data_IF_884150802050
#
_entry.id   IF_884150802050
#
_cell.length_a   1.000
_cell.length_b   1.000
_cell.length_c   1.000
_cell.angle_alpha   90.00
_cell.angle_beta   90.00
_cell.angle_gamma   90.00
#
_symmetry.space_group_name_H-M   'P 1'
#
loop_
_entity.id
_entity.type
_entity.pdbx_description
1 polymer ?
#
# COMPACT_ATOMS: atom_id res chain seq x y z
N UNK A 1 48.35 5.93 -1.25
CA UNK A 1 46.87 6.02 -1.14
C UNK A 1 45.97 6.68 -1.44
N UNK A 2 45.08 5.94 -2.59
CA UNK A 2 44.00 7.54 -2.17
C UNK A 2 42.83 6.70 -1.83
N UNK A 3 42.44 7.11 -0.72
CA UNK A 3 41.36 7.39 0.34
C UNK A 3 40.00 7.95 -0.78
N UNK A 4 39.73 6.84 -1.57
CA UNK A 4 38.11 7.24 -2.23
C UNK A 4 37.03 6.72 -1.23
N UNK A 5 36.57 7.83 -0.32
CA UNK A 5 35.29 8.27 0.23
C UNK A 5 34.24 8.31 -0.99
N UNK A 6 33.61 6.40 -0.52
CA UNK A 6 32.93 6.46 -2.10
C UNK A 6 31.37 6.91 -1.31
N UNK A 7 30.99 7.82 -1.18
CA UNK A 7 29.73 8.86 -0.31
C UNK A 7 28.35 8.04 -0.92
N UNK A 8 28.10 6.90 -0.60
CA UNK A 8 27.29 5.86 -0.85
C UNK A 8 25.85 7.24 0.01
N UNK A 9 24.66 7.54 -1.12
CA UNK A 9 23.63 8.10 -0.43
C UNK A 9 22.62 6.90 -0.18
N UNK A 10 22.64 6.68 1.21
CA UNK A 10 21.87 6.11 1.73
C UNK A 10 20.88 6.93 2.11
N UNK A 11 19.38 6.85 1.68
CA UNK A 11 17.88 7.43 1.89
C UNK A 11 17.46 6.25 2.58
N UNK A 12 16.75 7.01 3.68
CA UNK A 12 15.76 6.31 4.67
C UNK A 12 14.23 6.50 4.01
N UNK A 13 14.41 7.03 3.40
CA UNK A 13 12.64 7.38 2.54
C UNK A 13 12.64 8.13 1.47
N UNK A 14 11.77 7.77 0.30
CA UNK A 14 11.61 8.92 -0.82
C UNK A 14 9.92 8.86 -1.23
N UNK A 15 9.38 9.52 -1.16
CA UNK A 15 8.24 9.91 -2.04
C UNK A 15 7.73 10.38 -3.17
N UNK A 16 7.36 9.99 -4.32
CA UNK A 16 6.72 9.81 -5.17
C UNK A 16 5.73 10.38 -5.40
N UNK A 17 4.97 11.57 -5.84
CA UNK A 17 3.62 11.96 -6.88
C UNK A 17 3.49 12.40 -7.90
N UNK A 18 2.32 12.10 -8.33
CA UNK A 18 1.96 12.51 -9.95
C UNK A 18 1.25 13.86 -10.16
N UNK A 19 1.88 14.88 -10.62
CA UNK A 19 1.70 15.85 -10.90
C UNK A 19 0.12 15.80 -12.24
N UNK A 20 -0.71 16.85 -12.22
CA UNK A 20 -1.60 17.16 -13.52
C UNK A 20 -1.31 17.00 -14.94
N UNK A 21 0.43 17.18 -15.02
CA UNK A 21 1.26 17.14 -15.99
C UNK A 21 1.93 15.83 -16.14
N UNK A 22 1.59 14.86 -16.72
CA UNK A 22 2.06 13.74 -17.18
C UNK A 22 3.67 13.70 -16.43
N UNK A 23 3.92 13.03 -15.66
CA UNK A 23 4.88 12.72 -15.14
C UNK A 23 6.31 13.42 -15.43
N UNK A 24 6.16 14.78 -14.15
CA UNK A 24 7.27 15.12 -13.60
C UNK A 24 8.18 13.82 -12.88
N UNK A 25 8.61 13.41 -13.19
CA UNK A 25 10.04 13.06 -12.60
C UNK A 25 11.08 14.15 -12.94
N UNK A 26 11.11 15.05 -11.69
CA UNK A 26 11.62 15.98 -11.81
C UNK A 26 12.79 15.69 -11.08
N UNK A 27 13.28 14.55 -11.08
CA UNK A 27 15.05 13.66 -11.24
C UNK A 27 14.46 12.63 -11.95
N UNK A 28 14.68 12.83 -13.35
CA UNK A 28 15.20 11.49 -14.22
C UNK A 28 16.13 10.24 -13.25
N UNK A 29 15.48 9.59 -12.99
CA UNK A 29 16.04 8.16 -12.16
C UNK A 29 17.67 7.97 -12.81
N UNK A 30 17.69 7.89 -13.81
CA UNK A 30 19.21 7.85 -14.89
C UNK A 30 20.08 9.07 -14.39
N UNK A 31 19.53 10.23 -14.31
CA UNK A 31 20.45 11.32 -13.78
C UNK A 31 20.77 11.14 -12.50
N UNK A 32 20.27 11.13 -11.19
CA UNK A 32 20.42 10.65 -10.01
C UNK A 32 22.00 8.54 -10.31
N UNK A 33 20.97 8.48 -10.87
CA UNK A 33 22.17 7.12 -11.03
C UNK A 33 23.15 7.35 -12.22
N UNK A 34 23.25 8.63 -12.79
CA UNK A 34 25.02 9.40 -13.37
C UNK A 34 25.11 10.16 -12.51
N UNK A 35 24.73 10.77 -11.48
CA UNK A 35 25.47 11.56 -10.71
C UNK A 35 25.66 11.11 -9.43
N UNK A 36 25.56 9.56 -8.74
CA UNK A 36 25.95 8.79 -7.98
C UNK A 36 27.05 7.58 -8.57
N UNK A 37 26.60 7.47 -9.54
CA UNK A 37 27.75 6.16 -10.36
C UNK A 37 26.87 4.87 -9.81
N UNK A 38 25.72 4.79 -9.32
CA UNK A 38 25.57 3.65 -8.26
C UNK A 38 24.36 3.65 -7.95
N UNK A 39 23.19 2.60 -7.59
CA UNK A 39 21.75 2.77 -7.47
C UNK A 39 21.51 3.30 -6.39
N UNK A 40 20.64 4.13 -5.44
CA UNK A 40 20.65 4.72 -4.57
C UNK A 40 20.41 3.48 -3.24
N UNK A 41 20.43 3.56 -2.14
CA UNK A 41 20.01 2.57 -1.18
C UNK A 41 19.17 3.25 -0.71
N UNK A 42 17.46 2.61 -0.91
CA UNK A 42 16.56 3.63 -0.11
C UNK A 42 15.63 2.07 0.36
N UNK A 43 15.39 2.44 1.83
CA UNK A 43 15.02 1.61 2.82
C UNK A 43 12.89 1.50 2.51
N UNK A 44 12.50 3.01 2.52
CA UNK A 44 11.17 2.72 1.90
C UNK A 44 10.91 3.87 1.09
N UNK A 45 9.65 3.58 -0.25
CA UNK A 45 9.68 3.94 -1.23
C UNK A 45 7.60 3.96 -0.71
N UNK A 46 7.47 5.48 -0.79
CA UNK A 46 6.05 6.09 -1.13
C UNK A 46 5.58 6.14 -2.35
N UNK A 47 4.48 6.06 -2.95
CA UNK A 47 3.84 6.09 -4.05
C UNK A 47 2.57 6.81 -3.57
N UNK A 48 2.27 7.98 -4.32
CA UNK A 48 0.67 8.11 -4.09
C UNK A 48 0.52 8.70 -5.42
N UNK A 49 -1.50 8.79 -5.65
CA UNK A 49 -2.42 8.91 -7.04
C UNK A 49 -1.88 8.35 -7.87
N UNK A 50 -2.19 8.58 -9.26
CA UNK A 50 -1.95 7.69 -10.11
C UNK A 50 -1.17 8.04 -11.34
N UNK A 51 0.20 7.24 -10.31
CA UNK A 51 1.23 6.76 -10.88
C UNK A 51 0.76 5.62 -12.09
N UNK A 52 0.79 5.85 -13.50
CA UNK A 52 0.89 5.16 -14.43
C UNK A 52 2.00 4.82 -14.36
N UNK A 53 2.25 3.20 -13.68
CA UNK A 53 3.88 3.00 -13.33
C UNK A 53 3.82 2.01 -14.86
N UNK A 54 3.79 2.64 -15.70
CA UNK A 54 4.52 2.42 -16.44
C UNK A 54 6.09 2.10 -16.58
N UNK A 55 6.44 1.19 -15.29
CA UNK A 55 7.56 0.82 -14.88
C UNK A 55 7.73 -0.36 -16.32
N UNK A 56 8.82 -0.06 -16.97
CA UNK A 56 9.41 -1.16 -18.33
C UNK A 56 10.39 -1.84 -17.27
N UNK A 57 10.72 -2.97 -17.21
CA UNK A 57 11.93 -3.85 -17.03
C UNK A 57 12.53 -3.48 -16.21
N UNK A 58 12.96 -1.64 -16.00
CA UNK A 58 14.32 -1.27 -15.72
C UNK A 58 13.95 0.53 -15.01
N UNK A 59 12.67 0.52 -14.61
CA UNK A 59 12.80 2.59 -14.45
C UNK A 59 12.71 2.59 -13.39
N UNK A 60 13.05 1.90 -11.93
CA UNK A 60 13.05 2.06 -10.63
C UNK A 60 13.99 0.68 -9.96
N UNK A 61 15.06 0.53 -10.18
CA UNK A 61 16.00 0.27 -9.36
C UNK A 61 16.53 0.79 -8.37
N UNK A 62 15.65 0.65 -6.96
CA UNK A 62 16.51 1.04 -5.70
C UNK A 62 17.02 0.01 -4.62
N UNK A 63 18.18 0.10 -4.20
CA UNK A 63 19.16 -1.12 -3.58
C UNK A 63 18.28 -0.99 -2.01
N UNK A 64 18.35 -2.12 -1.24
CA UNK A 64 18.02 -2.44 0.05
C UNK A 64 16.47 -1.77 0.11
N UNK A 65 15.89 -1.99 -0.28
CA UNK A 65 14.18 -1.42 -0.61
C UNK A 65 13.17 -2.23 0.63
N UNK A 66 12.62 -2.15 1.44
CA UNK A 66 12.41 -2.66 2.59
C UNK A 66 10.93 -2.54 2.56
N UNK A 67 10.25 -1.73 2.31
CA UNK A 67 9.04 -0.83 2.69
C UNK A 67 8.65 -0.42 0.99
N UNK A 68 6.97 -0.66 0.59
CA UNK A 68 6.69 -0.03 0.09
C UNK A 68 5.48 0.33 0.24
N UNK A 69 4.90 1.92 -0.36
CA UNK A 69 3.80 2.53 0.44
C UNK A 69 3.24 2.74 -0.84
N UNK A 70 1.85 2.88 -0.83
CA UNK A 70 1.30 3.00 -1.61
C UNK A 70 -0.48 3.64 -1.18
N UNK A 71 -0.56 4.78 -1.59
CA UNK A 71 -1.54 5.51 -1.92
C UNK A 71 -2.34 5.62 -2.56
N UNK A 72 -3.75 4.99 -2.93
CA UNK A 72 -4.42 5.34 -4.30
C UNK A 72 -5.75 6.25 -3.70
N UNK A 73 -5.74 7.25 -3.86
CA UNK A 73 -7.02 8.19 -3.74
C UNK A 73 -7.77 8.77 -5.08
N UNK A 74 -7.84 8.51 -5.82
CA UNK A 74 -8.45 8.62 -7.29
C UNK A 74 -8.65 7.24 -8.06
N UNK A 75 -9.98 7.24 -8.72
CA UNK A 75 -10.37 6.32 -9.25
C UNK A 75 -9.10 5.31 -10.02
N UNK A 76 -8.72 4.22 -9.78
CA UNK A 76 -7.72 4.15 -11.26
C UNK A 76 -8.19 3.26 -12.07
N UNK A 77 -7.15 3.65 -13.42
CA UNK A 77 -7.96 3.10 -14.70
C UNK A 77 -7.12 1.48 -14.80
N UNK A 78 -6.59 0.91 -14.04
CA UNK A 78 -5.05 -0.09 -13.54
C UNK A 78 -4.06 0.06 -13.23
N UNK A 79 -3.80 0.05 -11.82
CA UNK A 79 -2.96 0.97 -11.06
C UNK A 79 -1.92 -0.09 -10.46
N UNK A 80 -1.75 -1.75 -10.48
CA UNK A 80 -1.14 -2.74 -9.78
C UNK A 80 -0.73 -3.64 -10.57
N UNK A 81 -0.77 -3.52 -11.66
CA UNK A 81 -0.28 -4.98 -12.46
C UNK A 81 1.25 -5.10 -12.73
N UNK A 82 1.94 -3.89 -12.37
CA UNK A 82 3.23 -4.08 -12.23
C UNK A 82 3.82 -4.18 -10.54
N UNK A 83 2.91 -4.34 -10.24
CA UNK A 83 3.21 -5.20 -8.23
C UNK A 83 3.91 -6.02 -8.24
N UNK A 84 3.65 -7.10 -8.85
CA UNK A 84 4.04 -8.67 -8.79
C UNK A 84 5.36 -8.59 -9.60
N UNK A 85 6.07 -7.56 -10.65
CA UNK A 85 7.21 -8.11 -11.34
C UNK A 85 8.35 -7.29 -10.60
N UNK A 86 7.66 -6.05 -9.75
CA UNK A 86 8.64 -4.96 -8.63
C UNK A 86 8.83 -5.41 -7.27
N UNK A 87 7.73 -6.49 -6.77
CA UNK A 87 7.99 -7.00 -5.53
C UNK A 87 9.24 -8.04 -6.10
N UNK A 88 9.45 -9.01 -6.81
CA UNK A 88 9.90 -10.13 -7.42
C UNK A 88 11.50 -9.72 -7.60
N UNK A 89 11.92 -8.23 -8.40
CA UNK A 89 12.93 -7.53 -8.53
C UNK A 89 13.97 -7.02 -7.48
N UNK A 90 12.88 -6.52 -6.41
CA UNK A 90 13.05 -5.81 -4.61
C UNK A 90 13.20 -7.63 -3.85
N UNK A 91 14.48 -8.04 -3.74
CA UNK A 91 14.17 -9.05 -2.74
C UNK A 91 14.33 -8.92 -1.36
N UNK A 92 14.60 -8.07 -0.72
CA UNK A 92 14.62 -7.51 0.11
C UNK A 92 13.23 -6.23 0.35
N UNK A 93 12.24 -6.18 -0.43
CA UNK A 93 11.12 -5.81 0.25
C UNK A 93 9.94 -6.91 0.72
N UNK A 94 10.17 -6.44 2.22
CA UNK A 94 9.34 -7.64 3.64
C UNK A 94 7.97 -6.98 3.55
N UNK A 95 7.72 -5.64 3.36
CA UNK A 95 6.09 -5.01 3.65
C UNK A 95 5.85 -3.69 1.98
N UNK A 96 4.40 -4.63 1.87
CA UNK A 96 3.72 -3.56 1.35
C UNK A 96 2.53 -2.90 2.01
N UNK A 97 2.25 -1.55 1.48
CA UNK A 97 1.35 -0.65 2.67
C UNK A 97 0.24 -0.37 1.56
N UNK A 98 -1.03 -0.33 1.81
CA UNK A 98 -2.09 -0.23 0.79
C UNK A 98 -2.73 1.06 1.81
N UNK A 99 -3.05 2.01 1.45
CA UNK A 99 -3.94 3.18 1.63
C UNK A 99 -5.00 3.65 0.70
N UNK A 100 -6.10 4.21 0.70
CA UNK A 100 -7.06 4.42 -0.24
C UNK A 100 -8.74 4.17 0.37
N UNK A 101 -9.57 4.64 -0.37
CA UNK A 101 -10.84 4.08 -0.32
C UNK A 101 -11.46 3.00 -0.64
N UNK A 102 -12.39 2.16 0.32
CA UNK A 102 -12.99 1.34 -0.77
C UNK A 102 -13.45 0.44 -1.22
N UNK A 103 -14.23 1.45 -2.34
CA UNK A 103 -14.35 1.49 -3.43
C UNK A 103 -13.14 1.00 -4.60
N UNK A 104 -11.64 1.39 -4.06
CA UNK A 104 -10.45 1.28 -5.05
C UNK A 104 -10.11 -0.14 -5.11
N UNK A 105 -10.24 -0.95 -3.91
CA UNK A 105 -10.03 -2.11 -3.96
C UNK A 105 -10.64 -3.56 -4.57
N UNK A 106 -12.17 -3.09 -4.87
CA UNK A 106 -12.36 -4.11 -5.95
C UNK A 106 -12.57 -3.73 -7.17
N UNK A 107 -11.43 -2.72 -7.60
CA UNK A 107 -11.05 -2.58 -8.82
C UNK A 107 -9.70 -3.58 -9.37
N UNK A 108 -8.92 -3.95 -8.14
CA UNK A 108 -8.30 -4.32 -8.45
C UNK A 108 -7.73 -5.75 -8.05
N UNK A 109 -8.03 -6.75 -9.03
CA UNK A 109 -7.97 -8.05 -8.84
C UNK A 109 -6.46 -8.99 -8.36
N UNK A 110 -5.33 -8.23 -8.53
CA UNK A 110 -4.11 -8.66 -8.31
C UNK A 110 -3.75 -8.73 -6.98
N UNK A 111 -4.79 -8.07 -6.20
CA UNK A 111 -4.80 -8.22 -4.59
C UNK A 111 -5.84 -9.12 -4.51
N UNK A 112 -5.99 -9.83 -3.63
CA UNK A 112 -6.69 -11.08 -3.73
C UNK A 112 -7.73 -10.70 -2.30
N UNK A 113 -6.78 -10.60 -0.91
CA UNK A 113 -7.68 -9.68 0.44
C UNK A 113 -8.52 -8.90 0.12
N UNK A 114 -8.24 -8.15 -0.06
CA UNK A 114 -9.62 -7.15 -0.06
C UNK A 114 -10.99 -7.55 -1.06
N UNK A 115 -10.70 -7.95 -1.97
CA UNK A 115 -11.58 -8.92 -2.48
C UNK A 115 -12.84 -9.87 -1.96
N UNK A 116 -12.03 -10.44 -1.47
CA UNK A 116 -12.26 -11.94 -0.83
C UNK A 116 -13.05 -11.34 0.39
N UNK A 117 -12.60 -9.99 1.45
CA UNK A 117 -12.85 -9.34 2.84
C UNK A 117 -14.06 -8.80 2.32
N UNK A 118 -14.75 -8.22 0.80
CA UNK A 118 -15.26 -7.07 0.76
C UNK A 118 -16.64 -8.16 0.17
N UNK A 119 -16.35 -9.19 -0.65
CA UNK A 119 -16.91 -10.30 -0.72
C UNK A 119 -17.90 -10.68 -0.03
N UNK A 120 -17.17 -11.27 1.31
CA UNK A 120 -17.45 -11.91 2.16
C UNK A 120 -18.53 -11.01 3.19
N UNK A 121 -18.28 -9.25 3.14
CA UNK A 121 -18.79 -8.13 4.01
C UNK A 121 -20.59 -7.96 3.20
N UNK A 122 -20.46 -8.37 2.00
CA UNK A 122 -21.59 -8.59 0.96
C UNK A 122 -22.16 -9.58 1.27
N UNK A 123 -21.73 -10.59 0.87
CA UNK A 123 -22.78 -11.66 1.30
C UNK A 123 -23.28 -11.93 3.04
N UNK A 124 -22.69 -11.67 3.79
CA UNK A 124 -23.06 -11.18 4.99
C UNK A 124 -24.15 -9.90 5.63
N UNK A 125 -24.17 -9.52 4.49
CA UNK A 125 -24.85 -8.15 4.55
C UNK A 125 -24.75 -6.81 5.27
N UNK A 126 -23.44 -6.38 5.38
CA UNK A 126 -22.32 -6.08 6.49
C UNK A 126 -21.18 -5.11 5.37
N UNK A 127 -21.59 -4.49 4.14
CA UNK A 127 -20.29 -4.04 3.01
C UNK A 127 -21.18 -2.01 3.76
N UNK A 128 -22.32 -2.16 4.08
CA UNK A 128 -22.40 -0.76 4.58
C UNK A 128 -21.69 -0.11 5.85
N UNK A 129 -21.04 -1.23 6.19
CA UNK A 129 -21.06 -1.37 8.12
C UNK A 129 -19.91 -1.43 8.23
N UNK A 130 -18.66 -1.25 7.09
CA UNK A 130 -17.44 -1.38 7.29
C UNK A 130 -16.88 -0.70 6.05
N UNK A 131 -15.85 -0.22 6.35
CA UNK A 131 -14.85 0.80 5.47
C UNK A 131 -13.44 0.37 5.56
N UNK A 132 -12.88 -0.25 4.33
CA UNK A 132 -11.72 -0.71 4.71
C UNK A 132 -10.78 0.64 4.28
N UNK A 133 -9.81 1.23 4.88
CA UNK A 133 -9.26 2.56 4.62
C UNK A 133 -7.45 1.99 4.23
N UNK A 134 -6.52 0.83 4.73
CA UNK A 134 -5.37 0.93 5.05
C UNK A 134 -5.41 -0.56 4.54
N UNK A 135 -4.59 -1.38 4.51
CA UNK A 135 -4.31 -2.25 5.27
C UNK A 135 -2.80 -2.85 4.33
N UNK A 136 -2.07 -3.86 4.91
CA UNK A 136 -0.63 -4.55 4.43
C UNK A 136 -0.19 -5.65 4.55
N UNK A 137 0.63 -5.65 3.36
CA UNK A 137 1.12 -7.26 3.18
C UNK A 137 2.62 -7.85 3.50
N UNK A 138 2.70 -8.73 4.49
CA UNK A 138 3.97 -8.29 4.85
C UNK A 138 4.70 -9.86 4.35
N UNK A 139 5.98 -10.65 4.36
CA UNK A 139 6.38 -11.57 3.75
C UNK A 139 7.59 -12.15 4.95
N UNK A 140 7.88 -13.13 5.72
CA UNK A 140 9.46 -13.48 6.34
C UNK A 140 10.65 -13.84 5.63
N UNK A 141 10.41 -13.82 4.37
CA UNK A 141 11.62 -14.76 3.49
C UNK A 141 11.39 -13.88 2.46
N UNK A 142 12.88 -13.94 1.55
CA UNK A 142 12.50 -13.69 0.20
C UNK A 142 11.69 -14.65 -0.89
N UNK A 143 10.71 -14.17 -1.15
CA UNK A 143 9.36 -14.78 -1.76
C UNK A 143 9.92 -14.44 -3.47
N UNK A 144 9.69 -15.38 -4.25
CA UNK A 144 9.25 -15.91 -5.72
C UNK A 144 8.38 -15.33 -6.03
N UNK A 145 6.94 -15.17 -5.27
CA UNK A 145 5.72 -15.48 -5.46
C UNK A 145 4.89 -14.48 -4.36
N UNK A 146 3.80 -13.63 -5.35
CA UNK A 146 2.79 -13.38 -4.01
C UNK A 146 2.03 -13.73 -3.05
N UNK A 147 2.12 -15.06 -3.59
CA UNK A 147 1.25 -16.14 -2.62
C UNK A 147 2.30 -16.34 -1.36
N UNK A 148 3.33 -15.89 -0.96
CA UNK A 148 4.33 -15.72 0.33
C UNK A 148 3.51 -14.92 1.23
N UNK A 149 2.98 -13.56 0.26
CA UNK A 149 2.62 -12.40 1.35
C UNK A 149 1.32 -12.45 2.00
N UNK A 150 1.55 -12.27 2.96
CA UNK A 150 0.25 -12.41 4.35
C UNK A 150 -0.07 -11.07 4.73
N UNK A 151 -1.51 -10.89 5.18
CA UNK A 151 -1.77 -9.46 5.39
C UNK A 151 -1.43 -9.55 6.98
N UNK A 152 -0.62 -8.16 7.52
CA UNK A 152 -0.24 -8.15 8.61
C UNK A 152 -0.61 -7.08 9.22
N UNK A 153 -1.44 -5.97 8.69
CA UNK A 153 -2.08 -4.64 9.46
C UNK A 153 -3.42 -4.72 8.69
N UNK A 154 -4.22 -4.50 9.14
CA UNK A 154 -5.61 -3.78 8.57
C UNK A 154 -6.43 -2.46 9.64
N UNK A 155 -6.59 -1.90 8.91
CA UNK A 155 -7.13 -0.29 9.05
C UNK A 155 -8.36 -0.31 8.70
N UNK A 156 -9.93 -0.20 9.50
CA UNK A 156 -11.08 -0.37 8.83
C UNK A 156 -11.74 0.83 9.88
N UNK A 157 -12.57 1.48 9.52
CA UNK A 157 -13.96 2.12 10.14
C UNK A 157 -15.29 1.04 9.92
N UNK A 158 -15.79 0.36 11.29
CA UNK A 158 -16.98 -0.48 11.60
C UNK A 158 -17.78 0.46 12.19
N UNK A 159 -19.57 -0.42 12.11
CA UNK A 159 -20.65 0.02 12.80
C UNK A 159 -20.33 -0.35 13.98
N UNK A 160 -21.47 -0.10 15.25
CA UNK A 160 -21.22 -0.34 16.46
C UNK A 160 -21.61 -2.45 16.25
N UNK A 161 -22.80 -2.38 15.52
CA UNK A 161 -23.62 -3.50 15.16
C UNK A 161 -22.43 -4.62 14.79
N UNK A 162 -21.72 -3.94 13.50
CA UNK A 162 -21.22 -4.83 12.56
C UNK A 162 -19.75 -5.67 13.20
N UNK A 163 -19.03 -5.29 14.21
CA UNK A 163 -18.23 -5.13 15.12
C UNK A 163 -17.76 -6.47 15.23
N UNK A 164 -18.48 -7.30 15.50
CA UNK A 164 -17.99 -8.84 16.16
C UNK A 164 -17.58 -9.47 14.86
N UNK A 165 -18.80 -8.85 14.02
CA UNK A 165 -19.34 -9.99 12.78
C UNK A 165 -17.74 -9.74 11.56
N UNK A 166 -17.79 -8.52 11.28
CA UNK A 166 -16.45 -8.38 10.89
C UNK A 166 -15.14 -8.55 10.96
N UNK A 167 -14.91 -8.33 12.38
CA UNK A 167 -13.55 -8.99 13.45
C UNK A 167 -13.38 -10.55 12.57
N UNK A 168 -14.81 -11.19 12.72
CA UNK A 168 -14.78 -12.88 12.42
C UNK A 168 -14.50 -12.89 11.03
N UNK A 169 -14.72 -12.18 10.07
CA UNK A 169 -14.52 -12.63 8.64
C UNK A 169 -12.64 -12.15 8.46
N UNK A 170 -12.72 -10.83 9.04
CA UNK A 170 -11.28 -10.94 8.77
C UNK A 170 -10.12 -11.61 9.24
N UNK A 171 -9.99 -12.03 10.71
CA UNK A 171 -10.01 -13.44 11.33
C UNK A 171 -9.68 -14.84 10.65
N UNK A 172 -10.90 -14.80 9.86
CA UNK A 172 -10.60 -16.00 8.78
C UNK A 172 -10.07 -15.66 7.44
N UNK A 173 -10.15 -14.88 7.15
CA UNK A 173 -9.37 -14.95 5.62
C UNK A 173 -7.88 -14.04 5.52
N UNK A 174 -7.94 -12.95 6.64
CA UNK A 174 -6.26 -13.30 7.60
C UNK A 174 -5.76 -13.43 9.08
N UNK A 175 -5.69 -14.72 9.24
CA UNK A 175 -5.68 -15.03 10.11
C UNK A 175 -4.11 -15.05 11.01
N UNK A 176 -3.11 -13.97 10.73
CA UNK A 176 -1.85 -13.89 10.59
C UNK A 176 -2.19 -11.91 10.97
N UNK A 177 -3.15 -11.68 10.89
CA UNK A 177 -2.67 -9.80 11.13
C UNK A 177 -2.31 -9.97 12.57
N UNK A 178 -1.05 -8.88 11.90
CA UNK A 178 -0.31 -9.17 13.86
C UNK A 178 -1.04 -7.59 14.20
N UNK A 179 -1.47 -6.60 13.51
CA UNK A 179 -1.78 -5.26 13.78
C UNK A 179 -3.07 -4.44 13.15
N UNK A 180 -3.73 -4.36 13.83
CA UNK A 180 -5.43 -4.16 13.77
C UNK A 180 -5.87 -2.29 14.46
N UNK A 181 -6.21 -2.01 13.38
CA UNK A 181 -6.57 -0.34 13.68
C UNK A 181 -8.30 -0.13 13.53
N UNK A 182 -9.09 -0.17 14.57
CA UNK A 182 -10.49 -0.28 14.25
C UNK A 182 -11.04 1.23 14.68
N UNK A 183 -11.53 2.26 13.70
CA UNK A 183 -12.47 3.31 14.34
C UNK A 183 -13.68 2.94 14.15
N UNK A 184 -14.31 3.61 15.14
CA UNK A 184 -15.82 4.06 14.82
C UNK A 184 -15.96 5.03 14.43
N UNK A 185 -17.56 4.94 13.65
CA UNK A 185 -17.58 6.67 13.15
C UNK A 185 -17.86 7.62 14.46
N UNK A 186 -17.55 8.69 14.13
CA UNK A 186 -17.55 9.81 15.27
C UNK A 186 -19.33 10.23 15.45
N UNK A 187 -20.03 9.71 16.22
CA UNK A 187 -21.28 9.87 16.61
C UNK A 187 -21.66 11.51 16.21
N UNK A 188 -22.10 11.29 15.30
CA UNK A 188 -22.37 13.20 15.08
C UNK A 188 -23.12 13.81 17.07
N UNK A 189 -22.08 15.03 17.71
CA UNK A 189 -22.76 15.62 17.95
C UNK A 189 -24.35 16.31 17.07
N UNK A 190 -24.88 15.67 17.36
CA UNK A 190 -26.63 16.28 17.15
C UNK A 190 -26.22 17.80 17.95
N UNK A 191 -26.13 19.01 17.57
CA UNK A 191 -26.76 19.57 17.80
C UNK A 191 -28.02 19.35 18.73
N UNK A 192 -28.18 19.76 20.17
CA UNK A 192 -28.86 19.62 21.02
C UNK A 192 -30.15 20.87 20.46
N UNK A 193 -30.99 20.48 19.66
CA UNK A 193 -32.41 21.69 19.64
C UNK A 193 -32.84 21.60 20.55
N UNK A 194 -32.71 22.58 21.79
CA UNK A 194 -33.53 22.66 22.99
C UNK A 194 -34.91 22.59 22.87
N UNK A 195 -35.62 21.85 21.86
CA UNK A 195 -36.85 21.54 21.35
C UNK A 195 -37.69 20.92 21.13
N UNK A 196 -36.44 19.42 21.19
CA UNK A 196 -36.77 18.45 20.96
C UNK A 196 -37.28 17.55 22.34
#
# INVERSE_FOLDING_TARGET
>A
MMLSSSTSLSLSKIRVQSTSSGLLFGLRYPALHSLMGRSPRVAHLVVRDELNIRLGPGDLLVSGLETLDIGVYKRPTSVMAWLPAFAERHADLRTIKFSGHASIWTQNPDILFPLQFIDTLERESLAGSVDLHAFSISRTISASSLDDWQVAHLQMEITKEAGVSAMKIASSIAPRVSSLIVRMPRWGKQPFHPDD
#
